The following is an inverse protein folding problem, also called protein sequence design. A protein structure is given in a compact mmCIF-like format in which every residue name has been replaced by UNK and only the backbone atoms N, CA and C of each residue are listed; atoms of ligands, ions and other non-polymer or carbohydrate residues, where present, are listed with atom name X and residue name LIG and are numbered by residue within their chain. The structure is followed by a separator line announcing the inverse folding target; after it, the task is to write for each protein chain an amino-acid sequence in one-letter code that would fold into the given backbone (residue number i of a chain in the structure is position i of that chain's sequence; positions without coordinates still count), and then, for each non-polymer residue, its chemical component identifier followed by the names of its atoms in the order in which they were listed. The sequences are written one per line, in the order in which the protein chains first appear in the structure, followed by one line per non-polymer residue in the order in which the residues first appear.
data_IF_990613334084
#
_entry.id   IF_990613334084
#
_cell.length_a   1.000
_cell.length_b   1.000
_cell.length_c   1.000
_cell.angle_alpha   90.00
_cell.angle_beta   90.00
_cell.angle_gamma   90.00
#
_symmetry.space_group_name_H-M   'P 1'
#
loop_
_entity.id
_entity.type
_entity.pdbx_description
1 polymer ?
#
# COMPACT_ATOMS: atom_id res chain seq x y z
N UNK A 1 4.71 13.91 5.11
CA UNK A 1 5.79 13.40 5.46
C UNK A 1 6.12 12.06 5.25
N UNK A 2 6.88 11.91 3.86
CA UNK A 2 7.57 10.41 3.44
C UNK A 2 8.78 10.02 3.85
N UNK A 3 9.35 8.73 4.20
CA UNK A 3 10.34 8.21 4.68
C UNK A 3 10.78 7.10 3.59
N UNK A 4 12.23 7.09 3.31
CA UNK A 4 12.69 6.18 2.05
C UNK A 4 13.37 5.06 2.93
N UNK A 5 13.01 3.88 2.49
CA UNK A 5 13.33 2.55 3.03
C UNK A 5 14.46 2.14 1.78
N UNK A 6 15.60 2.29 1.81
CA UNK A 6 16.36 1.67 0.63
C UNK A 6 16.68 0.03 0.49
N UNK A 7 16.83 -0.42 -0.89
CA UNK A 7 17.56 -1.56 -0.33
C UNK A 7 15.83 -2.49 -0.59
N UNK A 8 16.77 -4.11 -0.24
CA UNK A 8 16.00 -4.87 0.18
C UNK A 8 14.90 -5.04 1.20
N UNK A 9 13.93 -4.72 1.31
CA UNK A 9 13.16 -4.93 2.40
C UNK A 9 12.55 -6.03 3.30
N UNK A 10 13.62 -6.86 2.62
CA UNK A 10 13.78 -8.23 3.79
C UNK A 10 14.85 -8.41 4.18
N UNK A 11 15.49 -7.14 4.77
CA UNK A 11 16.53 -7.31 5.94
C UNK A 11 15.92 -6.73 7.18
N UNK A 12 16.25 -7.47 8.31
CA UNK A 12 15.66 -7.56 9.50
C UNK A 12 15.74 -5.80 10.36
N UNK A 13 16.90 -5.71 9.67
CA UNK A 13 17.41 -3.77 9.76
C UNK A 13 16.04 -2.76 9.14
N UNK A 14 16.00 -3.09 8.07
CA UNK A 14 14.65 -2.36 7.62
C UNK A 14 13.01 -2.46 8.33
N UNK A 15 13.16 -3.59 8.84
CA UNK A 15 11.77 -4.34 9.17
C UNK A 15 11.74 -3.73 10.86
N UNK A 16 13.29 -3.64 11.42
CA UNK A 16 13.24 -2.61 12.30
C UNK A 16 13.30 -1.29 12.52
N UNK A 17 13.57 -0.58 11.21
CA UNK A 17 12.89 0.85 11.22
C UNK A 17 11.98 1.23 11.44
N UNK A 18 11.32 0.15 9.88
CA UNK A 18 9.86 0.59 9.74
C UNK A 18 9.04 0.42 11.26
N UNK A 19 9.36 -0.75 12.10
CA UNK A 19 8.32 -0.57 12.64
C UNK A 19 8.49 0.47 14.51
N UNK A 20 10.05 0.90 14.00
CA UNK A 20 10.61 1.86 15.06
C UNK A 20 9.31 3.62 14.46
N UNK A 21 9.59 3.45 13.14
CA UNK A 21 8.98 4.45 12.86
C UNK A 21 7.52 4.79 12.41
N UNK A 22 6.74 3.69 12.73
CA UNK A 22 5.01 3.52 12.78
C UNK A 22 4.92 3.99 14.64
N UNK A 23 5.75 3.73 15.22
CA UNK A 23 5.35 3.33 16.85
C UNK A 23 6.09 4.93 17.20
N UNK A 24 7.21 5.58 16.83
CA UNK A 24 7.29 7.11 16.47
C UNK A 24 6.67 7.88 16.41
N UNK A 25 6.06 7.93 14.83
CA UNK A 25 5.05 8.60 14.78
C UNK A 25 4.07 9.20 15.05
N UNK A 26 3.27 8.65 16.14
CA UNK A 26 1.83 9.07 16.97
C UNK A 26 2.90 9.74 18.47
N UNK A 27 3.64 9.73 18.50
CA UNK A 27 4.77 10.26 19.64
C UNK A 27 5.09 11.39 19.45
N UNK A 28 5.94 11.83 18.48
CA UNK A 28 6.75 12.69 17.56
C UNK A 28 6.37 13.30 16.48
N UNK A 29 5.23 13.31 16.08
CA UNK A 29 4.16 13.71 14.58
C UNK A 29 3.13 13.61 15.12
N UNK A 30 2.23 14.66 16.19
CA UNK A 30 1.24 14.50 16.49
C UNK A 30 -0.05 14.79 15.35
N UNK A 31 0.65 15.68 14.64
CA UNK A 31 -0.01 16.27 13.48
C UNK A 31 -0.86 14.84 12.21
N UNK A 32 0.63 14.02 12.09
CA UNK A 32 -0.06 12.72 11.63
C UNK A 32 -0.98 11.94 12.03
N UNK A 33 -0.98 12.13 13.32
CA UNK A 33 -2.50 11.55 13.94
C UNK A 33 -3.58 12.30 13.44
N UNK A 34 -3.64 13.33 12.68
CA UNK A 34 -5.25 13.86 12.68
C UNK A 34 -5.45 13.52 11.30
N UNK A 35 -6.71 14.06 11.05
CA UNK A 35 -7.47 13.90 9.60
C UNK A 35 -6.87 14.79 8.83
N UNK A 36 -7.38 14.87 7.48
CA UNK A 36 -6.49 15.49 6.81
C UNK A 36 -7.21 17.66 7.17
N UNK A 37 -8.37 17.68 7.74
CA UNK A 37 -9.63 18.51 8.12
C UNK A 37 -8.76 19.09 9.69
N UNK A 38 -7.79 18.26 10.18
CA UNK A 38 -6.91 18.70 11.55
C UNK A 38 -8.15 18.58 12.65
N UNK A 39 -9.40 17.83 12.30
CA UNK A 39 -10.48 17.92 13.36
C UNK A 39 -10.95 16.68 14.38
N UNK A 40 -9.87 15.19 13.31
CA UNK A 40 -10.07 14.19 14.71
C UNK A 40 -8.68 13.41 14.06
N UNK A 41 -8.63 12.90 15.05
CA UNK A 41 -7.72 11.91 15.19
C UNK A 41 -7.90 10.69 15.11
N UNK A 42 -6.65 10.15 13.99
CA UNK A 42 -6.86 9.08 13.16
C UNK A 42 -6.68 7.66 13.95
N UNK A 43 -7.83 6.88 13.93
CA UNK A 43 -7.72 5.68 14.86
C UNK A 43 -7.65 4.54 13.66
N UNK A 44 -6.17 4.14 13.65
CA UNK A 44 -5.85 3.34 12.53
C UNK A 44 -5.80 1.93 12.94
N UNK A 45 -5.90 1.51 14.17
CA UNK A 45 -6.03 0.17 14.82
C UNK A 45 -7.72 0.07 14.56
N UNK A 46 -9.02 0.81 14.83
CA UNK A 46 -9.92 0.71 14.56
C UNK A 46 -10.37 1.78 13.16
N UNK A 47 -9.93 1.55 11.80
CA UNK A 47 -10.12 2.57 11.17
C UNK A 47 -11.42 1.95 10.38
N UNK A 48 -12.27 2.86 9.66
CA UNK A 48 -13.34 2.01 9.02
C UNK A 48 -12.80 1.69 7.74
N UNK A 49 -13.00 0.40 7.19
CA UNK A 49 -12.39 -0.97 6.41
C UNK A 49 -13.54 0.20 5.41
N UNK A 50 -12.45 -0.56 3.61
CA UNK A 50 -12.86 -0.18 2.71
C UNK A 50 -14.31 -0.95 2.43
N UNK A 51 -14.57 -1.12 1.39
CA UNK A 51 -16.08 -1.84 0.85
C UNK A 51 -15.23 -3.01 0.57
N UNK A 52 -14.29 -3.36 0.31
CA UNK A 52 -13.31 -4.58 -0.20
C UNK A 52 -11.74 -4.45 0.37
N UNK A 53 -11.22 -5.10 0.60
CA UNK A 53 -10.05 -5.30 0.94
C UNK A 53 -9.17 -6.57 0.41
N UNK A 54 -8.12 -6.89 0.00
CA UNK A 54 -7.46 -7.89 -0.05
C UNK A 54 -6.70 -8.58 1.14
N UNK A 55 -7.27 -9.62 1.65
CA UNK A 55 -7.05 -10.34 2.90
C UNK A 55 -5.95 -11.09 2.29
N UNK A 56 -4.36 -11.19 3.24
CA UNK A 56 -3.19 -12.16 2.95
C UNK A 56 -2.91 -12.32 4.41
N UNK A 57 -3.04 -13.96 4.17
CA UNK A 57 -2.90 -14.59 5.37
C UNK A 57 -1.86 -16.01 4.72
N UNK A 58 -1.23 -17.21 5.78
CA UNK A 58 -0.80 -17.98 5.19
C UNK A 58 -1.51 -19.16 5.67
N UNK A 59 -1.37 -20.50 5.47
CA UNK A 59 -1.60 -21.56 5.63
C UNK A 59 -1.05 -22.51 6.37
N UNK A 60 -1.43 -23.42 6.67
CA UNK A 60 -0.45 -24.40 7.90
C UNK A 60 -0.01 -25.15 7.14
N UNK A 61 0.39 -25.14 5.69
CA UNK A 61 1.03 -25.71 4.84
C UNK A 61 2.85 -24.47 4.91
N UNK A 62 2.45 -23.38 5.43
CA UNK A 62 3.23 -21.98 5.15
C UNK A 62 3.09 -21.37 3.99
N UNK A 63 1.87 -21.95 3.19
CA UNK A 63 2.16 -21.19 1.64
C UNK A 63 1.08 -19.80 1.12
N UNK A 64 1.45 -18.85 1.07
CA UNK A 64 0.68 -17.37 0.84
C UNK A 64 -0.74 -17.75 0.33
N UNK A 65 -1.67 -17.38 0.97
CA UNK A 65 -2.95 -17.41 0.59
C UNK A 65 -3.14 -15.98 0.57
N UNK A 66 -3.97 -15.06 -1.10
CA UNK A 66 -4.32 -14.10 -0.84
C UNK A 66 -5.99 -14.19 -1.96
N UNK A 67 -6.91 -13.29 -1.48
CA UNK A 67 -8.05 -13.28 -1.31
C UNK A 67 -8.87 -11.75 -1.29
N UNK A 68 -9.88 -11.54 -2.54
CA UNK A 68 -10.98 -10.31 -1.60
C UNK A 68 -11.91 -10.82 -0.85
N UNK A 69 -11.98 -10.05 0.48
CA UNK A 69 -12.90 -10.13 1.17
C UNK A 69 -13.59 -8.77 1.10
N UNK A 70 -14.90 -9.23 1.00
CA UNK A 70 -15.87 -7.86 1.45
C UNK A 70 -15.58 -7.85 3.36
N UNK A 71 -15.82 -6.59 3.25
CA UNK A 71 -15.17 -6.17 4.48
C UNK A 71 -16.50 -5.34 5.18
N UNK A 72 -17.44 -4.69 4.47
CA UNK A 72 -18.68 -3.82 4.55
C UNK A 72 -18.81 -3.47 6.38
N UNK A 73 -18.69 -2.27 6.42
CA UNK A 73 -18.60 -1.32 7.81
C UNK A 73 -18.08 -2.06 8.77
N UNK A 74 -17.33 -2.88 8.56
CA UNK A 74 -16.16 -3.65 9.86
C UNK A 74 -15.24 -2.58 9.66
N UNK A 75 -14.14 -2.77 11.31
CA UNK A 75 -13.07 -1.57 11.58
C UNK A 75 -12.12 -2.29 11.63
N UNK A 76 -10.74 -2.40 11.26
CA UNK A 76 -9.74 -2.62 11.55
C UNK A 76 -8.33 -1.47 11.08
N UNK A 77 -7.42 -2.21 11.19
CA UNK A 77 -6.29 -1.93 10.15
C UNK A 77 -6.03 -2.31 9.00
N UNK A 78 -5.61 -2.12 8.09
CA UNK A 78 -5.23 -2.31 6.67
C UNK A 78 -3.92 -1.56 6.31
N UNK A 79 -3.11 -1.66 5.14
CA UNK A 79 -2.38 -0.51 4.55
C UNK A 79 -2.93 -0.46 3.03
N UNK A 80 -2.33 0.76 2.72
CA UNK A 80 -2.73 0.83 1.07
C UNK A 80 -1.72 0.93 0.44
N UNK A 81 -2.07 0.61 -1.24
CA UNK A 81 -0.85 0.52 -2.05
C UNK A 81 -1.47 1.55 -2.85
N UNK A 82 -0.53 2.64 -3.24
CA UNK A 82 -0.22 3.25 -4.03
C UNK A 82 0.64 3.23 -5.32
N UNK A 83 0.14 2.62 -6.78
CA UNK A 83 0.73 2.33 -7.34
C UNK A 83 0.73 3.32 -9.19
N UNK A 84 1.00 3.35 -9.89
CA UNK A 84 1.28 3.59 -11.68
C UNK A 84 0.09 2.80 -12.19
N UNK A 85 -0.98 2.90 -12.90
CA UNK A 85 -1.54 1.95 -13.88
C UNK A 85 -0.50 1.78 -15.22
N UNK A 86 0.22 0.35 -14.93
CA UNK A 86 0.68 0.16 -16.49
C UNK A 86 0.14 -1.09 -16.70
N UNK A 87 0.52 -1.80 -18.38
CA UNK A 87 -0.20 -2.61 -18.62
C UNK A 87 0.22 -3.87 -17.79
N UNK A 88 0.87 -4.24 -16.82
CA UNK A 88 1.02 -5.55 -15.66
C UNK A 88 0.22 -5.20 -14.65
N UNK A 89 -0.22 -4.16 -14.32
CA UNK A 89 -0.98 -3.75 -13.29
C UNK A 89 -2.45 -4.04 -13.96
N UNK A 90 -3.25 -3.27 -14.97
CA UNK A 90 -4.09 -3.33 -15.67
C UNK A 90 -4.77 -4.54 -15.62
N UNK A 91 -3.85 -5.84 -16.17
CA UNK A 91 -3.83 -7.06 -16.43
C UNK A 91 -4.48 -8.07 -15.54
N UNK A 92 -4.02 -7.66 -13.93
CA UNK A 92 -4.27 -8.18 -12.92
C UNK A 92 -5.47 -7.34 -12.41
N UNK A 93 -6.22 -6.77 -12.60
CA UNK A 93 -6.82 -5.65 -12.30
C UNK A 93 -8.34 -6.60 -12.12
N UNK A 94 -9.21 -6.11 -10.86
CA UNK A 94 -10.83 -6.90 -10.88
C UNK A 94 -11.82 -6.18 -11.79
N UNK A 95 -12.15 -7.60 -12.44
CA UNK A 95 -13.66 -6.98 -13.68
C UNK A 95 -14.62 -8.14 -12.80
N UNK A 96 -15.84 -7.71 -13.54
CA UNK A 96 -17.07 -8.24 -13.22
C UNK A 96 -16.47 -9.90 -13.49
N UNK A 97 -16.36 -10.16 -14.12
CA UNK A 97 -15.82 -11.87 -14.91
C UNK A 97 -15.01 -12.26 -13.67
N UNK A 98 -13.66 -11.48 -13.43
CA UNK A 98 -13.30 -12.45 -12.55
C UNK A 98 -13.15 -12.20 -11.06
N UNK A 99 -14.68 -11.26 -10.72
CA UNK A 99 -14.65 -10.96 -9.33
C UNK A 99 -14.83 -12.37 -8.48
N UNK A 100 -15.41 -13.47 -8.56
CA UNK A 100 -16.38 -14.40 -8.24
C UNK A 100 -15.18 -15.32 -7.46
N UNK A 101 -14.20 -15.41 -8.61
CA UNK A 101 -13.00 -16.20 -8.37
C UNK A 101 -11.99 -15.46 -7.69
N UNK A 102 -11.72 -14.11 -7.37
CA UNK A 102 -11.01 -13.40 -6.64
C UNK A 102 -11.20 -13.20 -4.67
N UNK A 103 -12.81 -13.80 -5.02
CA UNK A 103 -13.96 -14.04 -3.66
C UNK A 103 -12.91 -15.27 -2.99
N UNK A 104 -12.50 -16.27 -3.78
CA UNK A 104 -12.26 -17.48 -3.14
C UNK A 104 -10.44 -17.72 -3.39
N UNK A 105 -9.93 -16.69 -3.90
CA UNK A 105 -8.57 -16.67 -3.95
C UNK A 105 -7.88 -17.08 -5.39
N UNK A 106 -8.66 -17.09 -6.22
CA UNK A 106 -7.71 -16.92 -7.50
C UNK A 106 -8.00 -15.92 -8.21
N UNK A 107 -6.68 -16.60 -9.41
CA UNK A 107 -6.31 -15.36 -10.06
C UNK A 107 -5.24 -14.02 -9.85
N UNK A 108 -4.83 -14.99 -8.92
CA UNK A 108 -3.71 -14.17 -8.10
C UNK A 108 -2.16 -15.00 -9.03
N UNK A 109 -2.34 -15.43 -9.23
CA UNK A 109 -1.23 -16.29 -9.95
C UNK A 109 0.16 -15.72 -10.54
N UNK A 110 -0.02 -14.44 -10.93
CA UNK A 110 1.14 -13.72 -11.67
C UNK A 110 0.86 -12.24 -11.29
N UNK A 111 0.90 -11.92 -9.99
CA UNK A 111 1.29 -10.42 -9.26
C UNK A 111 2.74 -9.86 -9.79
N UNK A 112 2.42 -8.32 -10.29
CA UNK A 112 3.17 -7.44 -10.43
C UNK A 112 4.07 -7.36 -8.84
N UNK A 113 5.27 -7.67 -9.31
CA UNK A 113 6.69 -7.51 -8.06
C UNK A 113 6.19 -6.50 -7.08
N UNK A 114 5.25 -5.18 -7.46
CA UNK A 114 4.96 -4.51 -6.43
C UNK A 114 3.45 -4.54 -4.92
N UNK A 115 3.23 -5.65 -6.22
CA UNK A 115 2.23 -6.25 -5.25
C UNK A 115 2.24 -7.35 -3.96
N UNK A 116 3.42 -8.12 -4.47
CA UNK A 116 3.65 -9.27 -4.19
C UNK A 116 4.49 -8.82 -2.67
N UNK A 117 5.61 -7.63 -3.14
CA UNK A 117 6.55 -7.24 -1.42
C UNK A 117 5.34 -5.98 -0.80
N UNK A 118 4.19 -5.45 -1.03
CA UNK A 118 2.86 -4.65 -0.18
C UNK A 118 2.75 -6.17 0.55
N UNK A 119 2.23 -7.40 0.02
CA UNK A 119 2.02 -8.01 0.60
C UNK A 119 3.02 -8.67 1.65
N UNK A 120 4.07 -8.92 1.69
CA UNK A 120 5.33 -9.32 2.13
C UNK A 120 5.41 -8.10 3.22
N UNK A 121 5.25 -6.91 3.09
CA UNK A 121 5.45 -6.04 3.90
C UNK A 121 4.06 -5.94 5.08
N UNK A 122 2.87 -6.59 4.58
CA UNK A 122 1.89 -6.72 5.17
C UNK A 122 1.99 -8.05 6.14
N UNK A 123 2.36 -9.37 5.75
CA UNK A 123 2.72 -10.01 6.39
C UNK A 123 3.67 -9.82 7.97
N UNK A 124 4.47 -9.31 7.60
CA UNK A 124 5.51 -9.10 8.12
C UNK A 124 5.35 -8.22 9.67
N UNK A 125 4.46 -7.40 9.06
CA UNK A 125 3.97 -6.17 10.29
C UNK A 125 2.72 -6.78 10.89
N UNK A 126 1.91 -8.06 10.50
CA UNK A 126 0.73 -8.33 11.45
C UNK A 126 -0.50 -7.90 11.08
N UNK A 127 -0.68 -7.23 9.74
CA UNK A 127 -1.55 -6.53 9.16
C UNK A 127 -2.12 -7.25 8.01
N UNK A 128 -3.21 -8.35 7.91
CA UNK A 128 -3.59 -8.95 7.18
C UNK A 128 -4.21 -8.44 5.88
N UNK A 129 -4.97 -7.04 6.21
CA UNK A 129 -5.63 -6.87 4.94
C UNK A 129 -4.65 -5.44 4.24
N UNK A 130 -4.83 -5.40 2.74
CA UNK A 130 -4.61 -4.54 2.19
C UNK A 130 -5.12 -4.20 0.82
N UNK A 131 -5.30 -2.41 0.60
CA UNK A 131 -6.16 -1.69 -0.30
C UNK A 131 -5.34 -1.75 -1.47
N UNK A 132 -5.86 -2.06 -2.40
CA UNK A 132 -5.53 -1.41 -4.01
C UNK A 132 -6.13 -1.16 -4.34
N UNK A 133 -6.44 -0.08 -5.33
CA UNK A 133 -7.54 0.50 -6.34
C UNK A 133 -7.89 -0.48 -7.14
N UNK A 134 -6.97 -0.96 -8.31
CA UNK A 134 -7.01 -1.92 -9.02
C UNK A 134 -7.82 -2.85 -8.79
N UNK A 135 -7.45 -3.53 -8.06
CA UNK A 135 -7.93 -4.74 -7.45
C UNK A 135 -9.52 -4.69 -6.64
N UNK A 136 -9.40 -3.84 -5.53
CA UNK A 136 -10.31 -3.49 -4.57
C UNK A 136 -11.57 -2.77 -5.31
N UNK A 137 -11.78 -2.21 -6.57
CA UNK A 137 -12.50 -1.79 -7.13
C UNK A 137 -13.11 -2.43 -8.50
N UNK A 138 -14.19 -2.98 -8.89
CA UNK A 138 -14.47 -3.27 -9.78
C UNK A 138 -14.30 -2.25 -11.16
N UNK A 139 -12.98 -2.92 -11.90
CA UNK A 139 -12.86 -1.55 -13.02
C UNK A 139 -13.92 -1.25 -14.38
N UNK A 140 -14.70 -2.29 -14.64
CA UNK A 140 -15.40 -2.25 -16.08
C UNK A 140 -17.20 -1.92 -15.00
N UNK A 141 -17.12 -1.80 -13.92
CA UNK A 141 -18.47 -1.07 -13.37
C UNK A 141 -18.59 0.60 -13.13
N UNK A 142 -18.84 1.20 -13.54
CA UNK A 142 -18.82 2.46 -13.60
C UNK A 142 -19.37 2.72 -12.15
N UNK A 143 -20.69 2.27 -11.75
CA UNK A 143 -21.55 2.28 -10.57
C UNK A 143 -19.97 1.99 -9.54
N UNK A 144 -19.97 1.11 -9.49
CA UNK A 144 -18.85 0.54 -8.08
C UNK A 144 -17.67 1.65 -8.35
N UNK A 145 -17.00 1.95 -9.82
CA UNK A 145 -15.65 2.90 -9.75
C UNK A 145 -16.27 4.18 -9.28
N UNK A 146 -17.47 4.81 -9.52
CA UNK A 146 -18.05 5.75 -8.50
C UNK A 146 -18.16 5.76 -7.22
N UNK A 147 -18.86 4.88 -6.80
CA UNK A 147 -18.61 4.91 -5.07
C UNK A 147 -17.73 4.38 -4.78
N UNK A 148 -16.65 3.74 -5.22
CA UNK A 148 -15.32 3.86 -4.10
C UNK A 148 -14.39 5.26 -4.71
N UNK A 149 -14.05 5.73 -5.84
CA UNK A 149 -13.66 6.80 -6.21
C UNK A 149 -13.67 8.09 -4.68
N UNK A 150 -15.31 8.21 -5.07
CA UNK A 150 -15.99 9.10 -3.91
C UNK A 150 -15.33 8.85 -2.04
N UNK A 151 -14.62 7.73 -2.24
CA UNK A 151 -14.26 7.34 -0.62
C UNK A 151 -12.75 6.95 -1.04
N UNK A 152 -12.15 7.37 -2.08
CA UNK A 152 -10.46 6.68 -1.85
C UNK A 152 -9.79 7.85 -1.17
N UNK A 153 -10.21 8.58 -1.07
CA UNK A 153 -9.28 10.06 0.12
C UNK A 153 -9.57 8.98 1.26
N UNK A 154 -10.60 9.08 2.25
CA UNK A 154 -11.01 8.21 3.40
C UNK A 154 -10.28 7.53 3.22
N UNK A 155 -9.94 6.61 2.47
CA UNK A 155 -9.30 5.06 2.35
C UNK A 155 -7.80 4.95 2.45
N UNK A 156 -7.04 5.92 1.87
CA UNK A 156 -5.71 6.50 1.82
C UNK A 156 -5.44 6.95 3.29
N UNK A 157 -6.08 8.07 3.50
CA UNK A 157 -5.99 8.56 5.13
C UNK A 157 -6.44 7.78 5.75
N UNK A 158 -6.86 6.46 6.31
CA UNK A 158 -7.51 5.95 7.50
C UNK A 158 -6.57 4.57 7.12
N UNK A 159 -5.84 4.56 6.90
CA UNK A 159 -4.27 3.43 6.80
C UNK A 159 -3.75 3.47 6.97
N UNK A 160 -3.19 2.36 7.72
CA UNK A 160 -1.82 2.32 8.92
C UNK A 160 -0.93 3.22 8.15
N UNK A 161 -0.60 2.90 6.81
CA UNK A 161 0.26 3.47 6.10
C UNK A 161 -0.16 3.36 4.57
N UNK A 162 0.60 4.37 3.27
CA UNK A 162 0.66 3.79 2.09
C UNK A 162 2.13 3.87 1.79
N UNK A 163 1.84 2.34 1.05
CA UNK A 163 3.35 1.96 -0.06
C UNK A 163 3.28 2.66 -0.98
N UNK A 164 4.34 3.33 -1.56
CA UNK A 164 4.38 3.70 -2.34
C UNK A 164 5.65 3.40 -3.49
N UNK A 165 5.77 2.67 -5.07
CA UNK A 165 6.27 2.34 -5.81
C UNK A 165 7.00 3.04 -6.45
N UNK A 166 8.46 3.79 -6.59
CA UNK A 166 8.90 4.28 -7.75
C UNK A 166 9.46 3.30 -8.82
N UNK A 167 8.71 3.48 -9.78
CA UNK A 167 9.59 2.38 -10.50
C UNK A 167 10.19 3.44 -12.29
N UNK A 168 11.41 3.73 -12.03
CA UNK A 168 11.96 3.84 -13.44
C UNK A 168 12.29 2.72 -14.67
N UNK A 169 11.06 2.32 -15.82
CA UNK A 169 11.36 1.46 -16.26
C UNK A 169 10.93 -0.10 -16.00
N UNK A 170 9.28 -0.33 -16.42
CA UNK A 170 8.49 -1.14 -16.84
C UNK A 170 8.78 -3.10 -16.65
N UNK A 171 10.24 -3.06 -15.80
CA UNK A 171 10.37 -4.85 -15.57
C UNK A 171 10.78 -4.82 -14.28
N UNK A 172 11.11 -4.17 -12.92
CA UNK A 172 12.22 -4.23 -12.05
C UNK A 172 11.13 -3.44 -10.36
N UNK A 173 10.19 -4.34 -10.12
CA UNK A 173 9.32 -4.23 -9.09
C UNK A 173 10.29 -3.70 -8.10
N UNK A 174 9.51 -3.49 -6.75
CA UNK A 174 10.56 -2.82 -5.82
C UNK A 174 12.00 -2.95 -4.91
N UNK A 175 12.32 -3.98 -5.59
CA UNK A 175 13.80 -4.27 -5.57
C UNK A 175 15.07 -4.57 -6.52
N UNK A 176 14.95 -3.74 -7.77
CA UNK A 176 16.39 -4.07 -8.90
C UNK A 176 15.86 -2.63 -9.85
N UNK A 177 17.40 -2.58 -10.02
CA UNK A 177 18.04 -0.76 -10.33
C UNK A 177 18.09 -0.69 -11.97
N UNK A 178 17.21 0.38 -12.33
CA UNK A 178 18.59 0.81 -13.24
C UNK A 178 19.13 2.46 -12.88
N UNK A 179 19.82 2.93 -12.83
CA UNK A 179 20.62 4.03 -12.91
C UNK A 179 20.06 4.83 -13.74
N UNK A 180 19.10 6.53 -13.02
CA UNK A 180 19.16 7.74 -14.01
C UNK A 180 18.30 8.88 -13.45
N UNK A 181 19.34 9.93 -12.97
CA UNK A 181 18.96 11.22 -12.68
C UNK A 181 17.51 11.34 -12.49
N UNK A 182 16.86 11.36 -11.20
CA UNK A 182 15.17 11.88 -11.01
C UNK A 182 15.52 13.24 -11.26
N UNK A 183 14.90 14.40 -11.85
CA UNK A 183 14.88 15.60 -12.33
C UNK A 183 13.79 15.81 -10.25
N UNK A 184 14.10 17.07 -9.74
CA UNK A 184 14.07 17.27 -8.16
C UNK A 184 12.66 17.91 -8.74
N UNK A 185 11.48 17.47 -8.66
CA UNK A 185 9.95 18.10 -8.84
C UNK A 185 9.68 17.79 -7.24
N UNK A 186 9.52 19.19 -6.27
CA UNK A 186 8.94 19.42 -4.96
C UNK A 186 10.15 19.73 -4.00
N UNK A 187 10.89 20.18 -3.60
CA UNK A 187 12.10 20.40 -2.43
C UNK A 187 10.98 21.11 -1.19
N UNK A 188 11.16 20.25 -0.44
CA UNK A 188 11.07 20.94 1.18
C UNK A 188 12.40 21.35 1.32
N UNK A 189 12.52 22.35 2.22
CA UNK A 189 13.90 22.72 2.19
C UNK A 189 14.84 21.67 3.41
N UNK A 190 15.82 20.97 3.41
CA UNK A 190 16.68 21.00 4.64
C UNK A 190 18.20 20.36 3.90
N UNK A 191 19.04 21.36 4.24
CA UNK A 191 20.54 21.13 3.59
C UNK A 191 21.24 19.81 3.69
N UNK A 192 22.00 19.36 3.22
CA UNK A 192 23.27 18.60 3.40
C UNK A 192 23.40 17.17 2.86
N UNK A 193 24.17 17.55 1.71
CA UNK A 193 25.41 16.27 0.85
C UNK A 193 24.52 15.08 0.60
N UNK A 194 24.50 14.87 -1.27
CA UNK A 194 24.34 13.89 -2.18
C UNK A 194 24.99 12.47 -1.41
N UNK A 195 24.00 11.99 -1.58
CA UNK A 195 24.58 10.43 -2.36
C UNK A 195 23.48 9.17 -2.89
N UNK A 196 23.58 9.29 -4.28
CA UNK A 196 22.48 8.48 -4.68
C UNK A 196 21.94 7.24 -3.68
N UNK A 197 20.84 7.23 -3.75
CA UNK A 197 19.52 6.12 -2.86
C UNK A 197 18.39 6.19 -3.01
N UNK A 198 18.08 4.43 -3.82
CA UNK A 198 16.71 3.89 -4.45
C UNK A 198 15.94 3.27 -3.11
N UNK A 199 14.72 3.75 -3.05
CA UNK A 199 14.15 2.81 -1.88
C UNK A 199 12.49 2.52 -2.08
N UNK A 200 11.67 2.50 -0.69
CA UNK A 200 9.94 2.40 -0.77
C UNK A 200 9.95 3.63 -0.01
N UNK A 201 9.04 4.97 -0.54
CA UNK A 201 8.61 6.01 0.44
C UNK A 201 7.05 5.14 1.31
N UNK A 202 7.40 4.80 2.25
CA UNK A 202 5.92 5.50 3.22
C UNK A 202 5.63 6.71 3.36
N UNK A 203 4.57 6.94 2.55
CA UNK A 203 4.09 7.97 2.78
C UNK A 203 2.95 7.95 3.88
N UNK A 204 3.47 8.64 5.22
CA UNK A 204 2.19 8.99 6.10
C UNK A 204 1.40 10.10 5.55
N UNK A 205 -0.16 9.77 5.41
CA UNK A 205 -0.88 9.98 4.80
C UNK A 205 -1.40 11.50 5.56
N UNK A 206 -0.29 12.71 4.72
CA UNK A 206 0.07 14.33 4.79
C UNK A 206 0.78 14.61 4.09
#
# INVERSE_FOLDING_TARGET
MGRLVTGATSSDDHMRALRQWLEDCPTNHPECCLTLSGSQVLQVESASLPTRCIEVTRGSDGARRVRIVETGQKRGKYITLSHRWTSSTAEISTTRRNYAERLTGGNFERLPRIFENTFDLAEMLGVPLVWIDSICIIQDSVEDWKNEAGKMAEYYQSSLFTVTGFETTTELGLFTAPERDIPKIGQTPLPGQGRDCKGVLLHCSR
#
